data_IF_588009759186
#
_entry.id   IF_588009759186
#
_cell.length_a   1.000
_cell.length_b   1.000
_cell.length_c   1.000
_cell.angle_alpha   90.00
_cell.angle_beta   90.00
_cell.angle_gamma   90.00
#
_symmetry.space_group_name_H-M   'P 1'
#
loop_
_entity.id
_entity.type
_entity.pdbx_description
1 polymer ?
#
# COMPACT_ATOMS: atom_id res chain seq x y z
N UNK A 1 -0.14 -7.70 9.22
CA UNK A 1 0.62 -6.45 9.43
C UNK A 1 1.10 -5.51 8.01
N UNK A 2 1.94 -6.16 6.93
CA UNK A 2 2.46 -5.70 5.92
C UNK A 2 1.06 -5.43 5.24
N UNK A 3 0.28 -6.20 5.12
CA UNK A 3 -1.31 -6.02 4.29
C UNK A 3 -1.69 -5.07 4.47
N UNK A 4 -2.17 -4.34 5.97
CA UNK A 4 -2.52 -3.53 6.39
C UNK A 4 -1.81 -2.18 5.74
N UNK A 5 -0.55 -2.23 5.68
CA UNK A 5 0.44 -1.11 5.63
C UNK A 5 0.66 -0.60 4.17
N UNK A 6 0.23 -1.77 3.33
CA UNK A 6 -0.41 -1.44 1.82
C UNK A 6 -1.55 -0.78 1.64
N UNK A 7 -2.22 -1.05 2.05
CA UNK A 7 -4.09 -0.55 1.92
C UNK A 7 -3.65 0.68 2.72
N UNK A 8 -3.16 1.34 3.69
CA UNK A 8 -3.07 2.32 3.89
C UNK A 8 -2.16 3.36 3.15
N UNK A 9 -1.40 2.84 2.64
CA UNK A 9 -0.66 3.54 2.03
C UNK A 9 -0.95 4.16 0.92
N UNK A 10 -0.33 5.82 0.39
CA UNK A 10 -1.31 6.26 -0.79
C UNK A 10 0.02 6.45 -1.66
N UNK A 11 -0.50 6.07 -2.88
CA UNK A 11 0.76 5.67 -4.11
C UNK A 11 0.95 7.03 -4.77
N UNK A 12 2.12 7.39 -5.07
CA UNK A 12 2.85 8.74 -5.40
C UNK A 12 2.19 8.85 -6.87
N UNK A 13 1.92 10.51 -7.26
CA UNK A 13 1.38 10.09 -8.18
C UNK A 13 2.82 10.35 -9.41
N UNK A 14 2.68 9.50 -9.94
CA UNK A 14 4.23 9.77 -10.98
C UNK A 14 3.52 10.36 -12.41
N UNK A 15 2.17 10.56 -12.70
CA UNK A 15 1.92 11.25 -14.09
C UNK A 15 2.12 12.85 -13.14
N UNK A 16 1.69 13.41 -12.08
CA UNK A 16 2.44 14.50 -12.04
C UNK A 16 3.93 15.42 -11.87
N UNK A 17 4.63 14.08 -12.13
CA UNK A 17 5.79 14.48 -12.25
C UNK A 17 6.50 14.57 -13.35
N UNK A 18 5.98 13.13 -14.59
CA UNK A 18 6.12 13.91 -16.01
C UNK A 18 5.11 15.10 -16.93
N UNK A 19 4.38 15.03 -15.94
CA UNK A 19 3.60 17.17 -16.47
C UNK A 19 4.35 17.97 -16.39
N UNK A 20 5.01 17.78 -14.98
CA UNK A 20 5.83 19.16 -14.59
C UNK A 20 7.26 19.09 -16.08
N UNK A 21 7.74 17.77 -15.98
CA UNK A 21 8.31 18.54 -17.23
C UNK A 21 7.97 18.69 -18.71
N UNK A 22 6.60 18.41 -18.99
CA UNK A 22 6.27 18.89 -20.03
C UNK A 22 5.52 20.13 -19.83
N UNK A 23 5.19 20.47 -18.70
CA UNK A 23 4.21 21.97 -18.22
C UNK A 23 5.29 22.77 -18.29
N UNK A 24 6.78 22.63 -17.85
CA UNK A 24 7.96 23.44 -17.56
C UNK A 24 8.14 24.73 -18.81
N UNK A 25 7.48 23.84 -19.94
CA UNK A 25 7.38 24.48 -21.36
C UNK A 25 6.72 25.57 -22.09
N UNK A 26 5.99 25.36 -21.41
CA UNK A 26 4.06 26.11 -22.05
C UNK A 26 3.00 27.02 -20.51
N UNK A 27 3.63 27.88 -19.42
CA UNK A 27 3.14 28.54 -18.57
C UNK A 27 3.72 29.69 -18.64
N UNK A 28 3.19 30.43 -19.52
CA UNK A 28 2.43 31.66 -19.28
C UNK A 28 0.53 31.65 -19.49
N UNK A 29 -0.16 32.24 -18.13
CA UNK A 29 -1.17 32.61 -18.00
C UNK A 29 -2.46 31.31 -17.38
N UNK A 30 -2.33 30.43 -17.13
CA UNK A 30 -3.58 29.71 -16.41
C UNK A 30 -3.23 29.57 -14.98
N UNK A 31 -4.44 29.37 -14.43
CA UNK A 31 -4.70 29.05 -12.90
C UNK A 31 -4.65 28.12 -12.84
N UNK A 32 -4.04 27.06 -12.33
CA UNK A 32 -4.08 25.25 -12.31
C UNK A 32 -5.17 25.66 -11.16
N UNK A 33 -6.34 24.23 -11.77
CA UNK A 33 -7.29 23.68 -11.05
C UNK A 33 -6.90 23.11 -9.98
N UNK A 34 -8.10 23.16 -8.97
CA UNK A 34 -7.28 22.28 -7.56
C UNK A 34 -6.94 20.83 -8.20
N UNK A 35 -6.29 20.35 -7.24
CA UNK A 35 -5.76 18.94 -7.47
C UNK A 35 -6.84 18.04 -6.50
N UNK A 36 -6.86 16.60 -7.23
CA UNK A 36 -8.17 15.97 -6.24
C UNK A 36 -7.02 15.74 -5.28
N UNK A 37 -7.71 15.18 -3.91
CA UNK A 37 -6.67 14.92 -2.52
C UNK A 37 -6.24 13.27 -2.71
N UNK A 38 -5.16 13.44 -2.61
CA UNK A 38 -4.38 11.62 -2.99
C UNK A 38 -5.26 10.53 -1.53
N UNK A 39 -5.30 9.96 -2.39
CA UNK A 39 -6.44 8.73 -1.78
C UNK A 39 -5.46 7.37 -1.64
N UNK A 40 -5.49 6.76 -0.61
CA UNK A 40 -4.94 5.98 0.31
C UNK A 40 -5.46 4.57 -1.16
N UNK A 41 -4.79 3.21 -1.10
CA UNK A 41 -5.65 2.15 -1.64
C UNK A 41 -6.83 1.20 -1.44
N UNK A 42 -6.44 1.13 0.00
CA UNK A 42 -8.18 1.05 0.43
C UNK A 42 -9.07 1.98 -0.42
N UNK A 43 -8.86 3.37 -0.16
CA UNK A 43 -9.87 4.06 -0.80
C UNK A 43 -10.40 3.71 -2.08
N UNK A 44 -9.43 3.74 -2.87
CA UNK A 44 -9.25 3.62 -4.39
C UNK A 44 -10.03 1.98 -4.54
N UNK A 45 -9.94 1.34 -3.64
CA UNK A 45 -10.44 -0.38 -3.78
C UNK A 45 -11.86 -0.01 -3.29
N UNK A 46 -12.35 0.63 -2.46
CA UNK A 46 -13.37 0.79 -2.24
C UNK A 46 -14.70 1.92 -3.04
N UNK A 47 -13.88 2.72 -3.77
CA UNK A 47 -14.67 3.50 -4.90
C UNK A 47 -15.03 2.84 -5.84
N UNK A 48 -13.51 1.80 -6.53
CA UNK A 48 -14.17 0.93 -7.34
C UNK A 48 -14.94 -0.46 -7.10
N UNK A 49 -15.57 -0.67 -6.22
CA UNK A 49 -16.47 -1.37 -5.45
C UNK A 49 -15.20 -2.58 -5.22
N UNK A 50 -14.28 -3.08 -4.96
CA UNK A 50 -13.37 -4.31 -4.75
C UNK A 50 -13.28 -4.58 -3.46
N UNK A 51 -14.14 -5.59 -3.45
CA UNK A 51 -14.02 -6.28 -1.82
C UNK A 51 -12.64 -6.16 -0.74
N UNK A 52 -11.88 -5.91 -0.07
CA UNK A 52 -10.88 -5.97 0.49
C UNK A 52 -10.90 -6.94 1.64
N UNK A 53 -10.18 -8.43 0.67
CA UNK A 53 -10.05 -9.66 1.89
C UNK A 53 -9.12 -9.41 2.76
N UNK A 54 -8.58 -9.69 3.90
CA UNK A 54 -7.67 -9.71 5.01
C UNK A 54 -7.31 -11.25 4.98
N UNK A 55 -5.56 -11.28 5.53
CA UNK A 55 -5.55 -12.30 5.44
C UNK A 55 -5.32 -13.36 6.63
N UNK A 56 -5.42 -13.92 6.93
CA UNK A 56 -5.93 -14.94 8.30
C UNK A 56 -4.56 -14.29 8.89
N UNK A 57 -5.26 -14.42 10.25
CA UNK A 57 -4.72 -13.81 11.38
C UNK A 57 -4.84 -14.50 12.65
N UNK A 58 -3.12 -15.75 13.31
CA UNK A 58 -3.78 -16.64 14.08
C UNK A 58 -4.00 -16.19 15.72
N UNK A 59 -3.41 -14.35 15.32
CA UNK A 59 -3.32 -13.60 17.04
C UNK A 59 -3.87 -12.04 16.54
N UNK A 60 -5.08 -12.34 16.65
CA UNK A 60 -5.76 -10.92 16.68
C UNK A 60 -5.34 -9.86 17.82
N UNK A 61 -5.48 -10.52 18.55
CA UNK A 61 -4.76 -9.69 20.06
C UNK A 61 -3.56 -9.03 20.18
N UNK A 62 -2.79 -9.67 19.24
CA UNK A 62 -1.20 -9.06 19.10
C UNK A 62 -1.48 -7.80 18.07
N UNK A 63 -2.34 -8.06 16.92
CA UNK A 63 -2.33 -7.09 16.30
C UNK A 63 -3.49 -5.79 17.13
N UNK A 64 -4.71 -6.35 17.69
CA UNK A 64 -5.22 -5.01 18.19
C UNK A 64 -4.31 -4.37 19.24
N UNK A 65 -3.22 -5.25 20.32
CA UNK A 65 -2.64 -4.10 20.82
C UNK A 65 -1.36 -3.49 20.45
N UNK A 66 -1.08 -4.19 19.31
CA UNK A 66 -0.14 -3.34 18.35
C UNK A 66 -1.22 -2.11 17.61
N UNK A 67 -2.16 -1.94 17.31
CA UNK A 67 -2.78 -0.94 17.05
C UNK A 67 -2.91 0.59 17.80
N UNK A 68 -3.27 -0.53 19.25
CA UNK A 68 -3.78 0.74 20.32
C UNK A 68 -2.31 1.34 20.87
N UNK A 69 -0.89 0.88 20.90
CA UNK A 69 0.21 1.26 20.75
C UNK A 69 0.43 2.43 20.25
N UNK A 70 0.00 1.91 18.52
CA UNK A 70 0.40 2.67 16.93
C UNK A 70 1.06 1.55 16.07
N UNK A 71 1.19 1.68 15.11
CA UNK A 71 1.68 0.47 14.02
C UNK A 71 3.15 1.38 13.92
N UNK A 72 3.14 2.45 13.95
CA UNK A 72 4.50 3.26 14.02
C UNK A 72 4.40 5.27 14.43
N UNK A 73 5.70 5.27 14.91
CA UNK A 73 5.45 6.92 15.67
C UNK A 73 6.05 7.61 14.06
N UNK A 74 5.80 9.00 14.88
CA UNK A 74 6.02 10.26 14.00
C UNK A 74 7.64 10.22 14.16
N UNK A 75 8.12 9.56 13.23
CA UNK A 75 9.88 10.24 12.55
C UNK A 75 9.67 11.49 11.76
N UNK A 76 10.93 11.98 12.56
CA UNK A 76 10.59 13.75 11.72
C UNK A 76 10.53 14.09 10.05
N UNK A 77 10.81 13.04 9.56
CA UNK A 77 10.45 13.34 8.27
C UNK A 77 9.77 11.91 7.61
N UNK A 78 9.95 11.09 8.90
CA UNK A 78 9.27 9.47 8.07
C UNK A 78 8.76 8.95 9.09
N UNK A 79 8.07 8.12 9.10
CA UNK A 79 7.25 6.74 9.77
C UNK A 79 8.73 6.15 10.86
N UNK A 80 8.48 6.41 11.69
CA UNK A 80 9.77 5.00 12.44
C UNK A 80 9.05 3.77 13.35
N UNK A 81 9.70 3.13 13.14
CA UNK A 81 8.79 1.86 14.43
C UNK A 81 8.55 2.17 15.82
N UNK A 82 7.77 1.60 16.24
CA UNK A 82 7.99 1.87 18.00
C UNK A 82 8.81 1.17 18.31
N UNK A 83 9.41 1.79 20.04
CA UNK A 83 10.48 1.26 20.75
C UNK A 83 10.07 0.36 21.43
N UNK A 84 11.10 -0.10 22.51
CA UNK A 84 10.46 -0.98 23.81
C UNK A 84 9.70 0.19 25.09
N UNK A 85 10.18 1.13 24.60
CA UNK A 85 10.05 2.45 25.72
C UNK A 85 8.43 2.79 24.83
N UNK A 86 7.71 2.79 23.89
CA UNK A 86 6.33 3.08 23.80
C UNK A 86 5.67 1.98 23.86
N UNK A 87 6.48 0.92 24.00
CA UNK A 87 5.50 -0.67 24.74
C UNK A 87 5.73 -0.78 26.22
N UNK A 88 6.33 -0.22 26.63
CA UNK A 88 6.76 -0.33 28.50
C UNK A 88 5.16 0.83 28.85
N UNK A 89 5.69 2.11 28.16
CA UNK A 89 4.42 3.52 28.54
C UNK A 89 3.28 2.75 28.54
N UNK A 90 2.87 1.97 27.21
CA UNK A 90 1.59 1.33 27.12
C UNK A 90 1.36 0.22 27.58
N UNK A 91 2.09 -0.35 28.59
CA UNK A 91 2.15 -1.11 29.56
C UNK A 91 1.62 -0.70 30.77
N UNK A 92 2.04 0.56 31.02
CA UNK A 92 2.08 1.47 32.27
C UNK A 92 0.81 2.04 32.40
N UNK A 93 0.22 1.97 31.15
CA UNK A 93 -1.16 3.50 31.26
C UNK A 93 -2.31 2.43 31.29
N UNK A 94 -1.92 1.03 30.44
CA UNK A 94 -3.20 0.07 29.83
C UNK A 94 -3.53 -0.90 31.02
N UNK A 95 -2.59 -1.13 32.06
CA UNK A 95 -2.21 -1.38 33.27
C UNK A 95 -2.22 -3.57 32.72
N UNK A 96 -1.70 -3.71 30.94
CA UNK A 96 -1.15 -4.60 30.80
C UNK A 96 0.29 -5.21 30.73
N UNK A 97 0.47 -6.46 30.87
CA UNK A 97 1.59 -7.32 30.75
C UNK A 97 1.82 -7.89 29.82
N UNK A 98 2.95 -7.89 28.89
CA UNK A 98 3.34 -8.45 27.95
C UNK A 98 4.58 -9.49 28.72
N UNK A 99 4.44 -10.84 27.83
CA UNK A 99 5.63 -11.65 27.59
C UNK A 99 6.91 -11.05 26.83
N UNK A 100 7.89 -11.89 27.05
CA UNK A 100 9.15 -10.74 26.65
C UNK A 100 8.87 -11.32 25.22
N UNK A 101 8.40 -12.23 25.03
CA UNK A 101 7.91 -12.26 23.28
C UNK A 101 7.04 -11.51 22.75
N UNK A 102 5.99 -11.35 23.35
CA UNK A 102 4.93 -10.33 22.76
C UNK A 102 5.96 -9.05 22.61
N UNK A 103 6.41 -8.50 23.47
CA UNK A 103 7.04 -6.99 23.46
C UNK A 103 8.00 -6.76 22.07
N UNK A 104 8.82 -8.33 21.92
CA UNK A 104 9.66 -8.55 20.52
C UNK A 104 9.15 -8.60 19.34
N UNK A 105 7.86 -8.99 19.34
CA UNK A 105 6.56 -9.41 18.03
C UNK A 105 6.16 -8.42 17.75
N UNK A 106 5.74 -7.34 19.10
CA UNK A 106 4.89 -6.60 18.53
C UNK A 106 6.01 -5.18 17.80
N UNK A 107 7.58 -5.43 18.28
CA UNK A 107 8.40 -4.28 17.63
C UNK A 107 8.57 -5.09 16.41
N UNK A 108 9.01 -6.06 16.27
CA UNK A 108 9.31 -7.00 14.79
C UNK A 108 7.78 -6.56 14.05
N UNK A 109 6.76 -6.23 14.37
CA UNK A 109 5.56 -6.07 13.69
C UNK A 109 5.60 -4.94 13.32
N UNK A 110 5.79 -3.89 13.94
CA UNK A 110 5.91 -2.30 13.75
C UNK A 110 6.90 -1.86 12.71
N UNK A 111 8.39 -2.66 12.62
CA UNK A 111 9.26 -2.90 11.45
C UNK A 111 8.87 -3.09 10.64
N UNK A 112 8.18 -4.38 10.30
CA UNK A 112 7.71 -4.84 9.44
C UNK A 112 6.69 -3.91 8.05
N UNK A 113 5.60 -3.06 9.48
CA UNK A 113 4.53 -2.36 8.87
C UNK A 113 5.50 -0.83 8.59
N UNK A 114 6.17 -0.27 8.94
CA UNK A 114 6.68 0.70 8.16
C UNK A 114 7.66 0.50 7.08
N UNK A 115 8.40 -0.67 6.91
CA UNK A 115 9.30 -1.03 5.97
C UNK A 115 8.07 -1.14 4.94
N UNK A 116 7.04 -1.86 4.87
CA UNK A 116 5.97 -1.92 3.73
C UNK A 116 5.36 -0.57 3.40
N UNK A 117 5.09 0.34 4.21
CA UNK A 117 4.41 1.30 4.46
C UNK A 117 5.43 2.20 3.24
N UNK A 118 6.61 2.33 3.00
CA UNK A 118 7.27 2.96 2.54
C UNK A 118 7.50 2.32 1.01
N UNK A 119 7.69 1.15 1.26
CA UNK A 119 7.53 0.11 -0.55
C UNK A 119 5.90 0.30 -0.97
N UNK A 120 5.15 0.52 -0.14
CA UNK A 120 3.88 0.43 -1.28
C UNK A 120 3.38 1.96 -1.45
N UNK A 121 4.11 2.82 -1.40
CA UNK A 121 4.35 4.52 -1.79
C UNK A 121 4.41 4.39 -3.50
N UNK A 122 5.18 3.39 -3.60
CA UNK A 122 5.70 2.95 -5.28
C UNK A 122 4.24 2.57 -5.77
N UNK A 123 3.27 3.26 -6.87
CA UNK A 123 2.49 2.77 -7.40
C UNK A 123 2.21 1.80 -7.91
N UNK A 124 3.19 0.76 -8.33
CA UNK A 124 3.55 -0.84 -8.87
C UNK A 124 3.23 -1.90 -7.74
N UNK A 125 3.65 -1.37 -6.43
CA UNK A 125 4.15 -1.85 -5.50
C UNK A 125 3.10 -2.86 -4.96
N UNK A 126 3.33 -4.26 -5.31
CA UNK A 126 1.98 -5.26 -5.34
C UNK A 126 1.42 -5.80 -3.77
N UNK A 127 0.55 -6.24 -3.78
CA UNK A 127 -0.71 -6.36 -2.14
C UNK A 127 0.71 -7.42 -1.49
N UNK A 128 1.34 -7.78 0.02
CA UNK A 128 2.03 -8.32 0.08
C UNK A 128 1.39 -9.55 0.41
N UNK A 129 0.02 -10.11 0.33
CA UNK A 129 -0.77 -11.13 0.29
C UNK A 129 -1.63 -11.00 -0.79
N UNK A 130 -2.13 -12.23 -1.00
CA UNK A 130 -2.72 -12.57 -2.04
C UNK A 130 -3.74 -13.92 -1.42
N UNK A 131 -5.14 -13.36 -1.53
CA UNK A 131 -5.41 -15.20 -1.34
C UNK A 131 -4.87 -16.29 -1.94
N UNK A 132 -4.87 -17.66 -1.72
CA UNK A 132 -5.00 -18.75 -2.69
C UNK A 132 -6.27 -18.35 -3.52
N UNK A 133 -6.94 -17.80 -4.31
CA UNK A 133 -7.24 -17.91 -5.29
C UNK A 133 -6.90 -19.27 -6.17
N UNK A 134 -7.96 -20.34 -5.81
CA UNK A 134 -8.17 -21.20 -6.63
C UNK A 134 -7.59 -20.43 -8.18
N UNK A 135 -6.70 -20.84 -8.63
CA UNK A 135 -5.99 -20.50 -9.74
C UNK A 135 -7.49 -19.81 -10.74
N UNK A 136 -7.20 -18.13 -10.17
CA UNK A 136 -8.66 -17.62 -11.25
C UNK A 136 -8.28 -18.18 -12.43
N UNK A 137 -9.27 -18.96 -12.90
CA UNK A 137 -9.07 -19.86 -14.19
C UNK A 137 -8.33 -19.35 -15.29
N UNK A 138 -7.15 -19.17 -15.01
CA UNK A 138 -6.57 -17.68 -15.51
C UNK A 138 -5.87 -18.22 -17.45
N UNK A 139 -7.21 -17.28 -17.81
CA UNK A 139 -7.97 -18.34 -19.08
C UNK A 139 -6.50 -17.66 -20.02
N UNK A 140 -5.47 -18.74 -19.87
CA UNK A 140 -4.11 -18.36 -20.68
C UNK A 140 -5.04 -17.69 -22.27
N UNK A 141 -5.70 -18.61 -22.79
CA UNK A 141 -6.36 -18.67 -24.70
C UNK A 141 -7.30 -16.44 -24.33
N UNK A 142 -7.31 -16.24 -23.27
CA UNK A 142 -8.18 -15.00 -23.15
C UNK A 142 -6.85 -13.60 -23.04
N UNK A 143 -6.15 -14.05 -22.50
CA UNK A 143 -4.64 -13.11 -21.86
C UNK A 143 -4.26 -13.30 -23.46
N UNK A 144 -3.59 -14.39 -24.50
CA UNK A 144 -2.97 -14.73 -25.41
C UNK A 144 -4.08 -13.93 -26.43
N UNK A 145 -4.87 -14.06 -26.75
CA UNK A 145 -5.87 -13.00 -27.46
C UNK A 145 -5.60 -11.63 -27.30
N UNK A 146 -5.67 -10.89 -26.26
CA UNK A 146 -5.58 -9.70 -25.60
C UNK A 146 -4.21 -9.63 -26.14
N UNK A 147 -3.23 -9.76 -25.90
CA UNK A 147 -1.38 -9.78 -26.06
C UNK A 147 -1.64 -9.79 -27.86
N UNK A 148 -2.10 -10.63 -28.81
CA UNK A 148 -2.34 -10.61 -30.14
C UNK A 148 -3.04 -9.63 -30.69
N UNK A 149 -3.84 -9.58 -30.11
CA UNK A 149 -4.88 -8.05 -30.44
C UNK A 149 -4.26 -6.73 -30.28
N UNK A 150 -3.29 -6.60 -29.01
CA UNK A 150 -2.52 -5.49 -28.85
C UNK A 150 -1.36 -5.19 -29.91
N UNK A 151 -0.75 -6.46 -30.15
CA UNK A 151 0.62 -6.38 -31.02
C UNK A 151 0.15 -6.62 -32.38
N UNK A 152 -1.00 -7.17 -32.54
CA UNK A 152 -1.53 -6.69 -34.32
C UNK A 152 -1.65 -5.16 -34.57
N UNK A 153 -2.08 -4.73 -33.14
CA UNK A 153 -2.60 -2.96 -33.52
C UNK A 153 -1.04 -2.42 -33.59
N UNK A 154 -0.26 -2.93 -32.95
CA UNK A 154 0.76 -2.10 -33.05
C UNK A 154 1.64 -2.18 -34.55
N UNK A 155 1.53 -3.04 -35.05
CA UNK A 155 2.00 -3.69 -36.52
C UNK A 155 1.32 -3.43 -37.41
N UNK A 156 0.36 -2.46 -37.25
CA UNK A 156 -0.30 -1.62 -38.48
C UNK A 156 -0.44 -2.43 -40.26
N UNK A 157 -2.13 -2.18 -40.48
CA UNK A 157 -2.16 -2.58 -41.75
C UNK A 157 -1.81 -3.05 -42.77
N UNK A 158 -1.34 -3.95 -43.46
CA UNK A 158 -0.42 -4.34 -44.37
C UNK A 158 -0.66 -3.51 -45.91
N UNK A 159 0.31 -2.57 -46.19
CA UNK A 159 0.30 -1.95 -47.53
C UNK A 159 -0.28 -3.20 -48.55
N UNK A 160 -1.46 -2.25 -49.29
CA UNK A 160 -1.73 -3.07 -50.43
C UNK A 160 -1.05 -4.24 -51.46
#
# INVERSE_FOLDING_TARGET
MRHLAWLGAVPRDTSADQERDHQALRREQRKPAPKPKPKSRQEQMEDDGVLIELPPNPAPFIIERLMEVGPAMGGGMERAPITFTEIENWQASTWSRLMPWESRLLRRLSVAFVAETHRAEEPDCPPPWIDEVEEPQLDRAKIERNIRSALAAFRGPPAE
#
